data_IF_568563700243
#
_entry.id   IF_568563700243
#
_cell.length_a   1.000
_cell.length_b   1.000
_cell.length_c   1.000
_cell.angle_alpha   90.00
_cell.angle_beta   90.00
_cell.angle_gamma   90.00
#
_symmetry.space_group_name_H-M   'P 1'
#
loop_
_entity.id
_entity.type
_entity.pdbx_description
1 polymer ?
#
# COMPACT_ATOMS: atom_id res chain seq x y z
N UNK A 1 13.09 -4.40 -16.12
CA UNK A 1 13.27 -5.05 -15.18
C UNK A 1 11.96 -5.75 -15.10
N UNK A 2 11.95 -7.16 -14.95
CA UNK A 2 10.62 -7.84 -14.69
C UNK A 2 10.70 -7.54 -13.31
N UNK A 3 9.10 -7.47 -12.85
CA UNK A 3 8.53 -7.20 -11.90
C UNK A 3 7.62 -8.86 -11.53
N UNK A 4 8.86 -9.47 -11.36
CA UNK A 4 8.21 -10.85 -10.74
C UNK A 4 8.35 -11.03 -9.04
N UNK A 5 7.33 -10.69 -8.22
CA UNK A 5 6.38 -10.92 -6.98
C UNK A 5 5.54 -10.97 -6.63
N UNK A 6 4.86 -12.12 -5.85
CA UNK A 6 3.62 -11.54 -5.70
C UNK A 6 3.13 -10.55 -4.60
N UNK A 7 4.41 -9.64 -3.91
CA UNK A 7 4.32 -8.13 -3.80
C UNK A 7 3.45 -7.23 -4.32
N UNK A 8 2.73 -7.15 -5.39
CA UNK A 8 1.71 -6.50 -5.93
C UNK A 8 0.45 -6.97 -5.67
N UNK A 9 0.03 -7.80 -5.18
CA UNK A 9 -1.19 -9.05 -4.99
C UNK A 9 -2.39 -7.70 -4.64
N UNK A 10 -1.93 -7.02 -2.99
CA UNK A 10 -2.82 -6.02 -3.08
C UNK A 10 -2.87 -4.36 -4.00
N UNK A 11 -2.00 -4.17 -4.60
CA UNK A 11 -2.05 -3.00 -5.71
C UNK A 11 -3.08 -3.32 -6.43
N UNK A 12 -3.11 -4.60 -6.79
CA UNK A 12 -3.64 -5.20 -8.15
C UNK A 12 -5.25 -5.26 -7.52
N UNK A 13 -5.40 -5.53 -6.50
CA UNK A 13 -6.97 -5.77 -5.95
C UNK A 13 -7.50 -4.52 -5.69
N UNK A 14 -6.53 -3.16 -4.98
CA UNK A 14 -7.12 -2.06 -4.75
C UNK A 14 -7.95 -1.68 -6.84
N UNK A 15 -6.63 -1.57 -7.55
CA UNK A 15 -7.36 -1.43 -8.82
C UNK A 15 -8.90 -1.87 -9.16
N UNK A 16 -8.49 -3.11 -8.81
CA UNK A 16 -9.57 -3.81 -9.59
C UNK A 16 -11.21 -3.34 -8.57
N UNK A 17 -10.89 -3.44 -7.26
CA UNK A 17 -11.62 -2.73 -6.48
C UNK A 17 -12.21 -1.28 -6.74
N UNK A 18 -11.34 -0.28 -7.26
CA UNK A 18 -11.56 0.86 -7.79
C UNK A 18 -12.66 0.98 -9.49
N UNK A 19 -11.97 -0.04 -10.06
CA UNK A 19 -13.18 0.03 -11.32
C UNK A 19 -14.33 -0.50 -11.35
N UNK A 20 -14.55 -1.45 -10.09
CA UNK A 20 -15.85 -2.31 -9.56
C UNK A 20 -16.54 -1.18 -8.88
N UNK A 21 -16.06 0.02 -8.29
CA UNK A 21 -16.55 0.28 -7.03
C UNK A 21 -17.12 1.60 -7.79
N UNK A 22 -16.55 2.53 -8.88
CA UNK A 22 -16.18 3.62 -9.17
C UNK A 22 -15.79 4.86 -8.10
N UNK A 23 -14.86 4.28 -7.55
CA UNK A 23 -14.12 5.07 -6.66
C UNK A 23 -12.43 5.26 -6.94
N UNK A 24 -12.32 5.91 -6.88
CA UNK A 24 -11.27 6.65 -7.52
C UNK A 24 -10.08 6.62 -6.02
N UNK A 25 -8.36 6.29 -6.47
CA UNK A 25 -7.78 5.65 -5.62
C UNK A 25 -6.67 7.51 -5.17
N UNK A 26 -6.37 7.60 -3.89
CA UNK A 26 -5.51 8.36 -3.64
C UNK A 26 -4.04 8.46 -4.38
N UNK A 27 -3.84 9.55 -4.82
CA UNK A 27 -3.05 9.40 -5.29
C UNK A 27 -1.46 9.86 -5.08
N UNK A 28 -1.29 10.18 -3.24
CA UNK A 28 -0.62 10.50 -2.34
C UNK A 28 0.08 8.62 -2.12
N UNK A 29 -0.37 7.98 -2.13
CA UNK A 29 0.46 6.54 -1.22
C UNK A 29 0.84 5.69 -1.95
N UNK A 30 1.65 5.22 -1.55
CA UNK A 30 2.42 3.86 -2.12
C UNK A 30 1.80 2.08 -1.35
N UNK A 31 1.99 1.30 -1.95
CA UNK A 31 1.69 0.42 -1.29
C UNK A 31 2.02 -0.80 -1.68
N UNK A 32 2.21 -1.72 -0.73
CA UNK A 32 3.26 -3.73 -1.09
C UNK A 32 2.40 -4.42 -0.19
N UNK A 33 2.60 -5.55 -0.85
CA UNK A 33 1.54 -7.31 0.26
C UNK A 33 1.27 -7.99 -0.90
N UNK A 34 1.62 -9.13 -0.55
CA UNK A 34 0.75 -10.44 -1.14
C UNK A 34 -0.49 -10.20 -0.42
N UNK A 35 -1.16 -10.85 -1.59
CA UNK A 35 -3.06 -11.28 -1.28
C UNK A 35 -2.96 -12.30 -0.88
N UNK A 36 -3.78 -13.08 -0.18
CA UNK A 36 -4.38 -14.40 -0.27
C UNK A 36 -5.94 -14.61 -0.56
N UNK A 37 -6.57 -15.05 -1.40
CA UNK A 37 -7.77 -15.67 -1.50
C UNK A 37 -8.93 -14.91 -0.57
N UNK A 38 -8.45 -15.24 1.05
CA UNK A 38 -9.14 -15.08 2.13
C UNK A 38 -8.91 -13.36 2.66
N UNK A 39 -8.12 -12.54 1.87
CA UNK A 39 -7.80 -11.45 2.06
C UNK A 39 -7.06 -11.03 2.74
N UNK A 40 -6.33 -11.52 2.79
CA UNK A 40 -5.32 -11.58 3.94
C UNK A 40 -3.68 -10.68 3.31
N UNK A 41 -3.41 -10.16 4.21
CA UNK A 41 -2.36 -9.30 3.56
C UNK A 41 -0.90 -9.98 4.01
N UNK A 42 0.26 -10.50 3.60
CA UNK A 42 1.01 -10.81 3.76
C UNK A 42 2.66 -10.57 3.41
N UNK A 43 3.30 -10.87 4.70
CA UNK A 43 4.87 -9.82 4.51
C UNK A 43 5.27 -9.90 3.51
N UNK A 44 5.94 -9.05 2.77
CA UNK A 44 6.99 -9.01 1.84
C UNK A 44 8.36 -8.63 1.98
N UNK A 45 9.63 -8.91 1.62
CA UNK A 45 10.58 -9.12 0.81
C UNK A 45 10.77 -6.97 0.50
N UNK A 46 11.90 -6.82 0.95
CA UNK A 46 13.03 -5.68 0.57
C UNK A 46 11.96 -4.06 0.98
N UNK A 47 11.53 -4.13 1.80
CA UNK A 47 10.38 -3.51 2.28
C UNK A 47 11.52 -2.03 2.58
N UNK A 48 12.45 -2.10 2.81
CA UNK A 48 13.79 -0.34 2.82
C UNK A 48 13.74 -0.25 1.42
N UNK A 49 13.97 -0.92 0.67
CA UNK A 49 14.25 -0.49 -0.59
C UNK A 49 13.07 0.08 -1.25
N UNK A 50 11.75 -0.49 -1.10
CA UNK A 50 10.33 0.27 -1.22
C UNK A 50 10.43 1.29 -0.91
N UNK A 51 10.64 1.63 0.48
CA UNK A 51 10.04 2.58 1.03
C UNK A 51 11.06 3.81 0.39
N UNK A 52 12.00 3.49 0.55
CA UNK A 52 13.32 4.37 -0.35
C UNK A 52 13.02 4.64 -1.88
N UNK A 53 12.16 3.85 -2.38
CA UNK A 53 11.63 3.75 -3.61
C UNK A 53 10.48 5.20 -3.87
N UNK A 54 9.55 4.89 -2.73
CA UNK A 54 8.20 5.84 -2.62
C UNK A 54 8.74 7.05 -2.12
N UNK A 55 9.65 7.14 -1.21
CA UNK A 55 10.06 8.56 -0.47
C UNK A 55 10.72 9.20 -1.88
N UNK A 56 11.33 8.58 -2.59
CA UNK A 56 12.49 9.30 -3.93
C UNK A 56 11.66 9.69 -5.00
N UNK A 57 10.07 9.30 -5.03
CA UNK A 57 9.19 9.60 -5.97
C UNK A 57 8.04 10.51 -5.33
N UNK A 58 8.34 11.33 -4.35
CA UNK A 58 7.97 12.28 -3.42
C UNK A 58 6.35 11.55 -2.91
N UNK A 59 6.09 10.35 -2.89
CA UNK A 59 4.77 9.35 -2.15
C UNK A 59 5.35 9.34 -1.01
N UNK A 60 4.52 9.96 0.26
CA UNK A 60 4.71 10.43 1.60
C UNK A 60 4.73 9.11 2.56
N UNK A 61 3.33 8.91 2.08
CA UNK A 61 2.23 7.92 2.71
C UNK A 61 2.46 6.19 1.94
N UNK A 62 2.69 5.01 2.59
CA UNK A 62 2.97 3.54 2.36
C UNK A 62 2.23 3.18 3.43
N UNK A 63 1.70 1.93 2.11
CA UNK A 63 0.79 0.60 3.11
C UNK A 63 1.35 -0.54 2.93
N UNK A 64 1.73 -0.95 4.11
CA UNK A 64 2.69 -2.20 4.70
C UNK A 64 1.65 -3.14 5.16
N UNK A 65 2.20 -4.38 5.05
CA UNK A 65 1.53 -5.55 5.97
C UNK A 65 2.12 -5.36 7.13
N UNK A 66 0.93 -5.49 8.22
CA UNK A 66 1.41 -5.20 9.67
C UNK A 66 2.88 -6.03 10.11
N UNK A 67 2.59 -7.24 9.67
CA UNK A 67 4.14 -8.32 10.07
C UNK A 67 5.23 -7.36 9.53
N UNK A 68 5.59 -6.48 8.39
CA UNK A 68 6.65 -5.91 7.97
C UNK A 68 7.07 -4.52 9.06
N UNK A 69 5.87 -4.47 10.20
CA UNK A 69 6.26 -3.45 10.84
C UNK A 69 8.13 -3.29 11.63
N UNK A 70 8.09 -4.41 11.81
CA UNK A 70 9.53 -4.49 12.23
C UNK A 70 10.81 -4.37 11.54
N UNK A 71 10.52 -4.27 10.05
CA UNK A 71 11.01 -4.25 8.88
C UNK A 71 11.36 -2.77 8.99
N UNK A 72 11.12 -1.88 10.04
CA UNK A 72 11.00 -0.38 10.00
C UNK A 72 12.20 -0.44 11.32
N UNK A 73 12.48 -0.93 11.84
CA UNK A 73 13.48 -0.61 12.97
C UNK A 73 15.17 -0.78 12.39
N UNK A 74 15.03 -0.82 10.86
CA UNK A 74 16.03 -0.93 10.15
C UNK A 74 16.48 0.43 9.10
N UNK A 75 15.33 1.08 10.14
CA UNK A 75 14.89 2.74 8.74
C UNK A 75 16.22 3.81 9.68
N UNK A 76 17.19 4.52 9.16
CA UNK A 76 16.89 5.86 9.81
C UNK A 76 15.89 6.36 10.33
N UNK A 77 15.92 7.60 11.47
CA UNK A 77 15.13 8.15 11.47
C UNK A 77 14.32 9.24 11.23
N UNK A 78 15.52 10.22 10.37
CA UNK A 78 14.96 11.45 9.31
C UNK A 78 14.16 10.71 8.38
N UNK A 79 14.54 9.61 7.76
CA UNK A 79 13.06 8.94 6.93
C UNK A 79 11.91 8.15 7.57
N UNK A 80 12.26 7.35 8.82
CA UNK A 80 11.27 7.32 9.51
C UNK A 80 9.94 8.46 9.51
N UNK A 81 10.64 9.61 10.09
CA UNK A 81 9.67 10.95 10.87
C UNK A 81 9.34 11.32 9.22
N UNK A 82 9.81 11.34 8.23
CA UNK A 82 9.61 12.12 6.72
C UNK A 82 8.40 11.28 6.66
N UNK A 83 8.17 9.68 6.93
CA UNK A 83 7.20 9.35 6.11
C UNK A 83 5.26 8.98 6.88
N UNK A 84 4.77 8.53 6.65
CA UNK A 84 3.47 7.74 7.44
C UNK A 84 3.07 6.54 6.97
N UNK A 85 3.08 5.61 7.92
CA UNK A 85 3.49 4.61 8.09
C UNK A 85 2.33 3.98 7.86
N UNK A 86 1.16 2.99 7.13
CA UNK A 86 -0.03 2.41 7.17
C UNK A 86 0.10 0.89 7.31
N UNK A 87 -0.96 0.55 8.15
CA UNK A 87 -0.43 -1.04 8.58
C UNK A 87 -1.34 -1.28 8.12
N UNK A 88 -1.84 -2.56 7.29
CA UNK A 88 -3.22 -3.31 6.97
C UNK A 88 -2.89 -4.88 7.45
N UNK A 89 -3.31 -5.65 8.14
CA UNK A 89 -3.42 -7.45 7.71
C UNK A 89 -4.33 -7.66 6.68
N UNK A 90 -5.52 -7.04 6.60
CA UNK A 90 -6.43 -7.78 5.66
C UNK A 90 -6.65 -6.76 4.57
N UNK A 91 -6.97 -7.10 3.45
CA UNK A 91 -7.27 -6.40 2.24
C UNK A 91 -8.58 -4.83 2.37
N UNK A 92 -9.46 -5.24 3.63
CA UNK A 92 -10.50 -4.00 3.88
C UNK A 92 -9.94 -3.10 4.26
N UNK A 93 -8.75 -3.36 5.39
CA UNK A 93 -8.48 -2.31 5.92
C UNK A 93 -7.80 -1.43 4.56
N UNK A 94 -6.82 -2.00 3.90
CA UNK A 94 -6.06 -1.35 2.65
C UNK A 94 -7.37 -0.50 1.31
N UNK A 95 -7.95 -1.10 1.29
CA UNK A 95 -9.72 -0.49 0.85
C UNK A 95 -9.98 0.75 1.77
N UNK A 96 -10.25 0.66 2.59
CA UNK A 96 -10.47 1.50 3.70
C UNK A 96 -9.74 3.34 3.52
N UNK A 97 -8.46 2.82 3.54
CA UNK A 97 -7.21 3.83 2.91
C UNK A 97 -7.19 4.29 1.80
N UNK A 98 -7.08 3.39 1.38
CA UNK A 98 -6.95 3.74 -0.59
C UNK A 98 -7.81 3.95 -1.51
N UNK A 99 -9.24 3.84 -1.20
CA UNK A 99 -10.10 4.50 -2.31
C UNK A 99 -10.61 5.32 -1.39
N UNK A 100 -11.14 6.42 -2.07
CA UNK A 100 -11.46 7.78 -1.70
C UNK A 100 -13.32 7.80 -1.38
N UNK A 101 -13.91 8.53 -1.36
CA UNK A 101 -15.34 8.72 -1.40
C UNK A 101 -16.01 8.47 -2.84
N UNK A 102 -17.18 7.69 -2.77
CA UNK A 102 -17.31 7.64 -4.37
C UNK A 102 -17.36 8.99 -4.92
N UNK A 103 -17.61 9.49 -6.17
CA UNK A 103 -17.65 10.67 -6.82
C UNK A 103 -19.21 10.84 -6.88
N UNK A 104 -19.48 11.65 -5.85
CA UNK A 104 -20.77 11.57 -6.65
C UNK A 104 -20.94 12.15 -8.33
N UNK A 105 -21.51 11.59 -8.73
CA UNK A 105 -22.00 11.73 -9.83
C UNK A 105 -23.27 12.73 -9.48
N UNK A 106 -23.01 13.80 -9.84
CA UNK A 106 -23.86 14.76 -9.92
C UNK A 106 -25.47 14.63 -10.71
N UNK A 107 -26.38 14.13 -10.48
CA UNK A 107 -27.35 14.04 -11.36
C UNK A 107 -27.94 15.32 -11.93
#
# INVERSE_FOLDING_TARGET
VPKDGPSAGVTMAVALASVASGRTLRSDIAMTGEITMRGKVLPVGGVKEKILAAHRTGLRTVILPRRNERDLEDLRDELRREMTFIFADNVDEVFATALTEPATVGV
#
